data_IF_815101638672
#
_entry.id   IF_815101638672
#
_cell.length_a   1.000
_cell.length_b   1.000
_cell.length_c   1.000
_cell.angle_alpha   90.00
_cell.angle_beta   90.00
_cell.angle_gamma   90.00
#
_symmetry.space_group_name_H-M   'P 1'
#
loop_
_entity.id
_entity.type
_entity.pdbx_description
1 polymer ?
#
# COMPACT_ATOMS: atom_id res chain seq x y z
N UNK A 1 -20.44 -38.91 6.47
CA UNK A 1 -20.00 -37.55 5.30
C UNK A 1 -20.34 -36.20 5.97
N UNK A 2 -19.26 -35.35 6.52
CA UNK A 2 -19.39 -34.79 7.08
C UNK A 2 -19.96 -32.86 6.71
N UNK A 3 -20.76 -32.82 7.02
CA UNK A 3 -21.89 -31.35 6.61
C UNK A 3 -20.93 -30.80 8.03
N UNK A 4 -20.24 -30.21 7.57
CA UNK A 4 -20.09 -28.79 8.46
C UNK A 4 -20.66 -27.56 8.04
N UNK A 5 -22.14 -27.31 8.42
CA UNK A 5 -22.92 -26.35 8.19
C UNK A 5 -21.99 -24.86 8.80
N UNK A 6 -21.32 -24.51 7.69
CA UNK A 6 -20.55 -23.12 7.88
C UNK A 6 -21.53 -21.99 8.43
N UNK A 7 -21.70 -21.17 9.60
CA UNK A 7 -22.59 -20.48 10.26
C UNK A 7 -22.27 -19.01 9.17
N UNK A 8 -23.74 -19.02 8.50
CA UNK A 8 -23.59 -18.15 7.50
C UNK A 8 -23.94 -17.02 8.09
N UNK A 9 -23.60 -15.90 8.83
CA UNK A 9 -23.55 -15.39 9.45
C UNK A 9 -23.68 -14.35 8.44
N UNK A 10 -24.73 -13.66 7.30
CA UNK A 10 -24.96 -12.27 6.33
C UNK A 10 -24.74 -11.35 6.91
N UNK A 11 -23.26 -10.47 6.53
CA UNK A 11 -22.94 -9.67 6.90
C UNK A 11 -23.47 -8.08 5.83
N UNK A 12 -24.01 -6.77 6.31
CA UNK A 12 -24.10 -6.17 5.16
C UNK A 12 -23.27 -5.09 5.41
N UNK A 13 -23.08 -4.52 4.23
CA UNK A 13 -21.73 -3.51 4.08
C UNK A 13 -22.64 -2.10 4.68
N UNK A 14 -21.76 -1.85 5.27
CA UNK A 14 -22.28 -0.26 6.18
C UNK A 14 -22.06 0.67 5.17
N UNK A 15 -21.44 0.76 4.19
CA UNK A 15 -21.29 1.69 3.08
C UNK A 15 -22.39 1.44 1.75
N UNK A 16 -22.76 0.60 1.14
CA UNK A 16 -23.81 0.32 0.30
C UNK A 16 -24.46 -0.16 0.70
N UNK A 17 -24.57 -0.56 1.66
CA UNK A 17 -26.08 -1.47 2.33
C UNK A 17 -26.14 -3.01 1.59
N UNK A 18 -25.06 -3.48 0.75
CA UNK A 18 -25.24 -4.55 0.24
C UNK A 18 -24.80 -6.19 1.05
N UNK A 19 -25.88 -7.23 0.94
CA UNK A 19 -25.13 -8.28 1.47
C UNK A 19 -23.89 -8.83 1.13
N UNK A 20 -22.94 -9.06 2.65
CA UNK A 20 -21.97 -9.91 2.15
C UNK A 20 -21.83 -10.95 2.90
N UNK A 21 -20.86 -11.98 2.11
CA UNK A 21 -20.58 -13.45 2.77
C UNK A 21 -19.63 -12.73 4.16
N UNK A 22 -19.98 -13.51 5.10
CA UNK A 22 -19.38 -13.53 6.19
C UNK A 22 -17.62 -13.60 5.82
N UNK A 23 -17.12 -14.66 5.11
CA UNK A 23 -15.77 -14.52 4.52
C UNK A 23 -15.12 -13.64 3.71
N UNK A 24 -15.96 -12.69 3.53
CA UNK A 24 -15.62 -11.68 2.54
C UNK A 24 -14.96 -10.30 2.74
N UNK A 25 -13.66 -9.92 2.67
CA UNK A 25 -12.89 -9.08 3.23
C UNK A 25 -12.92 -7.60 2.22
N UNK A 26 -13.59 -7.73 0.95
CA UNK A 26 -14.03 -6.73 0.38
C UNK A 26 -14.95 -6.83 0.08
N UNK A 27 -16.20 -5.53 -0.06
CA UNK A 27 -16.76 -5.19 -1.28
C UNK A 27 -16.94 -5.74 -2.14
N UNK A 28 -17.91 -6.57 -3.24
CA UNK A 28 -17.65 -6.66 -4.97
C UNK A 28 -18.32 -5.48 -5.09
N UNK A 29 -19.10 -4.40 -4.40
CA UNK A 29 -20.16 -3.61 -5.18
C UNK A 29 -19.46 -1.93 -4.96
N UNK A 30 -19.07 -1.84 -3.87
CA UNK A 30 -18.25 -0.34 -3.58
C UNK A 30 -16.86 -0.88 -3.63
N UNK A 31 -16.04 -1.76 -3.26
CA UNK A 31 -14.60 -1.64 -3.05
C UNK A 31 -13.91 -1.31 -1.30
N UNK A 32 -14.82 -1.26 -1.01
CA UNK A 32 -14.62 -1.03 0.88
C UNK A 32 -13.98 -2.21 1.20
N UNK A 33 -12.89 -2.14 2.08
CA UNK A 33 -12.30 -3.61 2.76
C UNK A 33 -13.45 -3.50 3.76
N UNK A 34 -13.91 -5.04 4.50
CA UNK A 34 -14.75 -5.05 5.40
C UNK A 34 -14.34 -5.59 6.24
N UNK A 35 -14.13 -4.83 7.39
CA UNK A 35 -13.46 -5.17 8.57
C UNK A 35 -14.13 -6.92 9.69
N UNK A 36 -13.73 -7.71 8.89
CA UNK A 36 -14.04 -9.16 9.15
C UNK A 36 -12.98 -9.83 9.59
N UNK A 37 -12.74 -9.87 10.92
CA UNK A 37 -11.99 -10.47 12.17
C UNK A 37 -11.08 -11.53 11.88
N UNK A 38 -10.94 -11.63 10.45
CA UNK A 38 -9.75 -12.69 10.00
C UNK A 38 -8.69 -11.77 10.06
N UNK A 39 -7.56 -12.00 11.00
CA UNK A 39 -6.35 -11.83 10.79
C UNK A 39 -5.47 -11.27 9.89
N UNK A 40 -5.48 -10.05 9.12
CA UNK A 40 -4.72 -10.19 8.33
C UNK A 40 -3.10 -10.58 8.03
N UNK A 41 -2.66 -11.63 9.18
CA UNK A 41 -1.36 -11.49 9.53
C UNK A 41 -0.62 -13.38 9.40
N UNK A 42 -1.03 -13.52 8.16
CA UNK A 42 0.10 -15.23 8.22
C UNK A 42 0.91 -15.28 7.00
N UNK A 43 1.05 -14.32 5.68
CA UNK A 43 1.66 -14.42 4.83
C UNK A 43 1.81 -13.16 4.14
N UNK A 44 2.72 -11.98 4.91
CA UNK A 44 3.69 -11.15 4.39
C UNK A 44 4.49 -11.22 4.70
N UNK A 45 5.12 -11.82 5.55
CA UNK A 45 6.08 -11.71 6.59
C UNK A 45 7.06 -12.98 6.25
N UNK A 46 6.98 -13.53 5.18
CA UNK A 46 7.61 -14.80 4.69
C UNK A 46 8.78 -14.37 3.56
N UNK A 47 9.17 -12.89 4.08
CA UNK A 47 10.46 -12.46 3.12
C UNK A 47 11.60 -12.18 4.20
N UNK A 48 11.61 -12.02 5.57
CA UNK A 48 12.03 -11.48 6.43
C UNK A 48 12.97 -12.76 7.29
N UNK A 49 12.85 -14.04 7.04
CA UNK A 49 13.45 -15.03 7.77
C UNK A 49 14.96 -15.71 7.05
N UNK A 50 15.19 -15.14 6.15
CA UNK A 50 16.49 -14.85 5.31
C UNK A 50 17.45 -13.88 6.11
N UNK A 51 17.35 -13.51 7.01
CA UNK A 51 18.28 -12.60 8.20
C UNK A 51 18.78 -13.75 8.89
N UNK A 52 19.33 -15.04 8.73
CA UNK A 52 19.92 -15.39 9.46
C UNK A 52 20.87 -16.12 8.64
N UNK A 53 21.74 -15.31 8.00
CA UNK A 53 23.33 -15.89 8.01
C UNK A 53 24.02 -14.76 6.72
N UNK A 54 24.69 -13.52 7.61
CA UNK A 54 25.88 -12.98 6.99
C UNK A 54 26.09 -13.40 5.26
N UNK A 55 26.31 -12.92 4.41
CA UNK A 55 27.54 -12.75 3.57
C UNK A 55 28.52 -11.29 3.83
N UNK A 56 29.45 -11.99 4.07
CA UNK A 56 30.45 -11.11 4.34
C UNK A 56 30.76 -11.18 2.84
N UNK A 57 31.02 -9.75 2.38
CA UNK A 57 31.63 -9.59 0.94
C UNK A 57 30.35 -9.31 0.25
N UNK A 58 29.30 -8.04 -0.06
CA UNK A 58 29.96 -7.40 -0.99
C UNK A 58 29.31 -5.59 -0.66
N UNK A 59 30.57 -5.19 -0.22
CA UNK A 59 30.25 -3.61 -0.26
C UNK A 59 29.53 -2.78 -1.10
N UNK A 60 28.23 -2.61 -0.98
CA UNK A 60 27.47 -1.53 -1.25
C UNK A 60 27.78 -0.50 -0.38
N UNK A 61 28.87 0.16 -0.71
CA UNK A 61 29.40 1.82 0.17
C UNK A 61 27.95 2.52 0.30
N UNK A 62 27.65 2.81 0.81
CA UNK A 62 27.14 4.28 0.87
C UNK A 62 28.11 5.69 1.06
N UNK A 63 28.52 5.80 -0.20
CA UNK A 63 28.98 6.85 -0.10
C UNK A 63 29.46 7.34 -2.03
N UNK A 64 28.01 7.55 -2.72
CA UNK A 64 27.81 8.27 -4.10
C UNK A 64 26.80 8.17 -4.00
N UNK A 65 25.86 9.15 -4.97
CA UNK A 65 26.11 10.80 -5.04
C UNK A 65 25.08 11.58 -3.98
N UNK A 66 24.99 12.13 -3.33
CA UNK A 66 23.87 13.34 -2.87
C UNK A 66 24.04 14.66 -3.65
N UNK A 67 23.19 14.63 -5.05
CA UNK A 67 22.92 15.63 -5.58
C UNK A 67 21.62 15.87 -6.47
N UNK A 68 20.66 15.45 -6.32
CA UNK A 68 19.38 15.59 -6.98
C UNK A 68 18.34 16.25 -6.03
N UNK A 69 18.91 16.89 -5.24
CA UNK A 69 18.08 17.89 -4.38
C UNK A 69 17.84 19.28 -4.21
N UNK A 70 18.95 19.87 -4.95
CA UNK A 70 19.21 21.33 -5.14
C UNK A 70 18.22 21.48 -6.90
N UNK A 71 18.78 20.34 -7.69
CA UNK A 71 17.44 20.50 -9.22
C UNK A 71 16.64 20.70 -9.05
N UNK A 72 15.83 19.64 -8.34
CA UNK A 72 14.32 19.24 -8.00
C UNK A 72 13.97 21.64 -7.66
N UNK A 73 14.84 21.72 -6.84
CA UNK A 73 13.93 22.55 -5.99
C UNK A 73 14.37 23.91 -6.80
N UNK A 74 15.34 24.50 -7.81
CA UNK A 74 15.75 25.29 -8.86
C UNK A 74 14.95 24.85 -10.45
N UNK A 75 13.89 24.11 -10.57
CA UNK A 75 13.35 23.78 -11.41
C UNK A 75 11.82 23.61 -11.45
N UNK A 76 11.75 24.00 -10.14
CA UNK A 76 10.22 24.18 -9.31
C UNK A 76 10.14 26.39 -9.63
N UNK A 77 11.23 26.82 -9.10
CA UNK A 77 11.58 28.05 -9.30
C UNK A 77 11.27 28.76 -10.28
N UNK A 78 12.45 28.33 -11.55
CA UNK A 78 12.17 28.55 -12.44
C UNK A 78 10.39 28.66 -13.33
N UNK A 79 9.59 26.97 -13.11
CA UNK A 79 8.61 26.90 -13.42
C UNK A 79 7.18 28.05 -12.93
N UNK A 80 7.63 28.45 -11.83
CA UNK A 80 6.57 29.55 -10.88
C UNK A 80 7.15 30.68 -11.22
N UNK A 81 8.21 31.06 -12.11
CA UNK A 81 8.87 32.34 -12.37
C UNK A 81 8.11 32.60 -13.77
N UNK A 82 8.40 31.41 -14.25
CA UNK A 82 7.93 31.61 -16.28
C UNK A 82 6.26 31.53 -16.08
N UNK A 83 5.48 30.96 -15.02
CA UNK A 83 4.09 31.09 -15.09
C UNK A 83 3.66 32.70 -14.51
N UNK A 84 4.06 32.87 -13.55
CA UNK A 84 3.77 34.52 -13.22
C UNK A 84 4.36 35.58 -14.33
N UNK A 85 5.43 35.30 -15.15
CA UNK A 85 5.73 36.37 -15.73
C UNK A 85 4.67 35.73 -17.26
N UNK A 86 4.45 34.90 -17.38
CA UNK A 86 3.10 34.32 -18.52
C UNK A 86 1.62 35.20 -18.36
N UNK A 87 1.32 34.83 -16.73
CA UNK A 87 0.21 35.86 -16.60
C UNK A 87 0.24 37.08 -16.68
N UNK A 88 0.93 37.31 -16.26
CA UNK A 88 1.40 39.25 -16.16
C UNK A 88 1.73 40.00 -17.70
N UNK A 89 1.96 39.17 -18.28
CA UNK A 89 1.84 39.32 -20.16
C UNK A 89 0.56 39.07 -20.80
#
# INVERSE_FOLDING_TARGET
MATEIQTETTRTCSECGQALKPEATYCPMCGKPIDTGHEPQRNMQAKEAAQTMRPATARTCPCATAKGKWIIGIIIVLIILCGIYYACR
#
